data_IF_857887733404
#
_entry.id   IF_857887733404
#
_cell.length_a   1.000
_cell.length_b   1.000
_cell.length_c   1.000
_cell.angle_alpha   90.00
_cell.angle_beta   90.00
_cell.angle_gamma   90.00
#
_symmetry.space_group_name_H-M   'P 1'
#
loop_
_entity.id
_entity.type
_entity.pdbx_description
1 polymer ?
#
# COMPACT_ATOMS: atom_id res chain seq x y z
N UNK A 1 -3.01 -17.72 14.22
CA UNK A 1 -1.20 -18.26 14.04
C UNK A 1 -0.49 -19.43 13.99
N UNK A 2 0.44 -19.90 13.13
CA UNK A 2 0.57 -20.94 13.52
C UNK A 2 1.17 -21.79 14.87
N UNK A 3 1.81 -21.25 15.41
CA UNK A 3 2.16 -21.32 16.51
C UNK A 3 0.79 -22.24 17.90
N UNK A 4 -0.18 -21.42 17.52
CA UNK A 4 -1.19 -21.38 18.81
C UNK A 4 -1.88 -22.79 17.75
N UNK A 5 -1.88 -23.10 16.25
CA UNK A 5 -2.54 -23.74 15.87
C UNK A 5 -1.66 -25.27 16.59
N UNK A 6 -0.54 -24.87 15.73
CA UNK A 6 0.22 -26.30 16.02
C UNK A 6 0.14 -26.84 17.85
N UNK A 7 0.53 -25.66 19.05
CA UNK A 7 0.32 -25.94 20.64
C UNK A 7 -1.15 -26.57 20.82
N UNK A 8 -2.26 -26.22 20.43
CA UNK A 8 -3.68 -26.83 20.45
C UNK A 8 -3.40 -27.81 19.57
N UNK A 9 -3.14 -28.59 18.77
CA UNK A 9 -2.85 -30.25 18.49
C UNK A 9 -2.09 -30.62 19.26
N UNK A 10 -1.06 -30.06 19.51
CA UNK A 10 -0.34 -31.11 20.59
C UNK A 10 -1.10 -31.15 22.13
N UNK A 11 -1.91 -30.37 22.50
CA UNK A 11 -2.81 -30.31 23.68
C UNK A 11 -3.91 -31.15 23.44
N UNK A 12 -4.28 -31.73 22.42
CA UNK A 12 -5.49 -32.45 21.69
C UNK A 12 -4.84 -33.96 21.59
N UNK A 13 -3.51 -33.91 21.41
CA UNK A 13 -2.47 -35.37 21.00
C UNK A 13 -2.45 -36.19 22.11
N UNK A 14 -2.24 -35.23 23.11
CA UNK A 14 -2.01 -35.36 24.37
C UNK A 14 -3.37 -35.99 25.25
N UNK A 15 -4.56 -35.15 25.10
CA UNK A 15 -5.33 -35.74 25.59
C UNK A 15 -5.90 -37.26 24.80
N UNK A 16 -5.83 -37.13 23.70
CA UNK A 16 -6.07 -38.52 22.89
C UNK A 16 -5.00 -39.87 23.36
N UNK A 17 -3.91 -39.57 23.73
CA UNK A 17 -3.32 -40.32 24.25
C UNK A 17 -3.67 -40.54 26.31
N UNK A 18 -5.01 -40.08 26.38
CA UNK A 18 -4.77 -39.76 27.74
C UNK A 18 -3.92 -39.12 29.04
N UNK A 19 -3.00 -39.12 28.55
CA UNK A 19 -1.89 -37.95 29.32
C UNK A 19 -2.84 -36.93 30.00
N UNK A 20 -2.36 -36.30 31.40
CA UNK A 20 -2.89 -35.02 31.86
C UNK A 20 -1.94 -33.82 31.39
N UNK A 21 -2.82 -33.05 30.81
CA UNK A 21 -2.23 -31.79 30.60
C UNK A 21 -1.61 -31.04 32.32
N UNK A 22 -0.52 -30.95 31.97
CA UNK A 22 0.11 -29.85 33.30
C UNK A 22 0.67 -28.65 32.93
N UNK A 23 0.26 -27.76 33.69
CA UNK A 23 0.69 -26.39 33.82
C UNK A 23 1.92 -26.37 33.55
N UNK A 24 2.86 -25.50 32.35
CA UNK A 24 3.87 -25.28 32.04
C UNK A 24 3.79 -24.06 31.08
N UNK A 25 4.95 -23.85 31.91
CA UNK A 25 5.31 -22.41 30.49
C UNK A 25 6.46 -22.83 29.43
N UNK A 26 5.86 -22.61 27.89
CA UNK A 26 6.36 -23.21 26.39
C UNK A 26 7.30 -21.95 25.61
N UNK A 27 8.00 -21.80 25.41
CA UNK A 27 8.95 -21.41 24.20
C UNK A 27 8.56 -21.17 22.96
N UNK A 28 7.80 -19.97 22.47
CA UNK A 28 7.55 -20.17 20.92
C UNK A 28 9.05 -20.38 20.27
N UNK A 29 9.48 -21.68 19.21
CA UNK A 29 10.28 -21.77 18.34
C UNK A 29 9.80 -21.01 16.90
N UNK A 30 10.88 -20.70 16.05
CA UNK A 30 11.14 -20.64 14.68
C UNK A 30 10.05 -21.37 13.77
N UNK A 31 10.57 -22.76 13.92
CA UNK A 31 9.96 -23.72 13.11
C UNK A 31 8.42 -23.53 13.80
N UNK A 32 7.68 -22.65 14.50
CA UNK A 32 6.33 -22.84 14.91
C UNK A 32 5.81 -23.82 15.96
N UNK A 33 7.18 -24.64 16.35
CA UNK A 33 6.83 -25.41 17.51
C UNK A 33 6.76 -25.13 18.94
N UNK A 34 6.37 -25.64 20.17
CA UNK A 34 6.76 -25.04 21.26
C UNK A 34 7.43 -26.28 21.99
N UNK A 35 8.57 -25.87 22.86
CA UNK A 35 9.30 -26.33 23.74
C UNK A 35 9.05 -26.42 25.09
N UNK A 36 9.42 -27.03 25.66
CA UNK A 36 8.57 -26.91 27.35
C UNK A 36 10.30 -25.97 28.08
N UNK A 37 9.60 -24.94 28.58
CA UNK A 37 10.50 -24.02 29.59
C UNK A 37 10.96 -24.08 30.53
N UNK A 38 9.87 -24.28 31.66
CA UNK A 38 9.92 -24.50 33.03
C UNK A 38 8.60 -24.88 33.27
N UNK A 39 8.31 -25.43 34.44
CA UNK A 39 7.01 -25.44 35.02
C UNK A 39 6.13 -23.87 35.52
N UNK A 40 4.63 -24.38 35.68
CA UNK A 40 4.01 -22.93 35.76
C UNK A 40 4.07 -22.26 37.23
N UNK A 41 4.71 -21.11 37.20
CA UNK A 41 5.50 -20.42 38.27
C UNK A 41 4.06 -20.31 39.43
N UNK A 42 4.68 -21.04 40.77
CA UNK A 42 3.15 -20.19 41.77
C UNK A 42 2.66 -18.86 41.82
N UNK A 43 1.65 -18.78 42.54
CA UNK A 43 1.26 -17.48 43.08
C UNK A 43 2.05 -16.52 43.57
N UNK A 44 2.55 -15.25 42.97
CA UNK A 44 3.46 -14.45 43.34
C UNK A 44 2.92 -13.52 44.89
N UNK A 45 3.18 -13.89 45.74
CA UNK A 45 3.16 -13.32 46.77
C UNK A 45 2.61 -11.17 46.22
N UNK A 46 1.46 -10.51 46.56
CA UNK A 46 1.81 -9.35 46.20
C UNK A 46 1.16 -8.50 47.63
N UNK A 47 1.62 -7.73 47.72
CA UNK A 47 1.26 -6.45 49.22
C UNK A 47 1.12 -4.92 48.39
N UNK A 48 0.69 -4.21 48.92
CA UNK A 48 0.38 -3.19 48.91
C UNK A 48 1.84 -2.50 49.15
N UNK A 49 2.44 -1.46 47.48
CA UNK A 49 3.58 -0.92 47.75
C UNK A 49 3.21 0.14 49.10
N UNK A 50 4.11 0.40 50.31
CA UNK A 50 3.87 0.95 51.16
C UNK A 50 5.22 2.23 51.41
N UNK A 51 6.42 1.98 50.67
CA UNK A 51 7.24 3.31 49.95
C UNK A 51 6.06 4.44 49.19
N UNK A 52 5.31 4.41 48.96
CA UNK A 52 5.06 5.13 47.63
C UNK A 52 3.48 5.37 48.07
N UNK A 53 3.18 6.57 48.27
CA UNK A 53 1.26 7.07 48.54
C UNK A 53 0.89 6.74 47.23
N UNK A 54 -0.87 6.42 47.84
CA UNK A 54 -1.65 6.24 46.70
C UNK A 54 -1.47 7.88 45.55
N UNK A 55 -2.06 7.16 44.74
CA UNK A 55 -2.40 7.84 43.49
C UNK A 55 -3.43 8.04 43.09
N UNK A 56 -4.69 9.36 43.74
CA UNK A 56 -5.89 9.23 43.60
C UNK A 56 -6.19 10.13 41.91
N UNK A 57 -7.04 8.68 41.41
CA UNK A 57 -7.64 9.28 40.20
C UNK A 57 -8.95 10.48 40.19
N UNK A 58 -8.15 11.56 40.24
CA UNK A 58 -9.93 12.17 40.48
C UNK A 58 -10.19 12.93 38.91
N UNK A 59 -11.32 13.58 39.07
CA UNK A 59 -12.48 14.14 38.09
C UNK A 59 -11.24 15.17 37.06
N UNK A 60 -10.67 16.13 37.85
CA UNK A 60 -9.80 17.00 37.49
C UNK A 60 -8.59 16.55 36.99
N UNK A 61 -8.26 15.54 37.59
CA UNK A 61 -6.75 14.82 36.62
C UNK A 61 -6.98 14.34 34.79
N UNK A 62 -8.53 13.38 35.44
CA UNK A 62 -8.92 13.01 33.96
C UNK A 62 -9.14 14.17 32.89
N UNK A 63 -9.66 14.84 33.58
CA UNK A 63 -10.09 16.29 32.62
C UNK A 63 -8.73 17.06 32.05
N UNK A 64 -7.62 16.93 32.56
CA UNK A 64 -6.52 17.31 31.63
C UNK A 64 -5.75 16.90 30.97
N UNK A 65 -5.99 15.46 30.83
CA UNK A 65 -6.03 14.18 29.69
C UNK A 65 -6.05 14.38 28.49
N UNK A 66 -5.17 15.30 27.26
CA UNK A 66 -5.87 15.16 25.97
C UNK A 66 -5.71 13.75 25.53
N UNK A 67 -6.84 13.05 25.02
CA UNK A 67 -6.76 12.40 24.24
C UNK A 67 -6.38 11.91 22.52
N UNK A 68 -5.59 11.45 22.40
CA UNK A 68 -5.46 11.59 20.70
C UNK A 68 -5.82 10.81 20.03
N UNK A 69 -6.88 11.35 19.08
CA UNK A 69 -7.22 10.78 18.23
C UNK A 69 -6.50 9.17 17.88
N UNK A 70 -7.74 8.18 17.70
CA UNK A 70 -7.39 6.53 17.38
C UNK A 70 -7.54 7.01 16.07
N UNK A 71 -6.37 5.58 15.48
CA UNK A 71 -5.84 5.74 14.29
C UNK A 71 -7.25 5.05 13.67
N UNK A 72 -8.22 4.09 13.80
CA UNK A 72 -9.65 3.94 13.76
C UNK A 72 -10.49 4.92 13.12
N UNK A 73 -10.29 6.11 13.85
CA UNK A 73 -11.31 7.48 13.53
C UNK A 73 -10.50 8.28 12.40
N UNK A 74 -9.41 8.48 12.91
CA UNK A 74 -8.26 9.16 11.62
C UNK A 74 -8.67 8.25 10.24
N UNK A 75 -8.60 6.89 9.81
CA UNK A 75 -8.61 6.32 8.72
C UNK A 75 -10.44 6.81 8.48
N UNK A 76 -11.47 6.56 9.22
CA UNK A 76 -12.56 6.85 8.90
C UNK A 76 -13.04 8.50 8.63
N UNK A 77 -12.42 9.29 8.85
CA UNK A 77 -11.80 10.70 8.99
C UNK A 77 -11.55 11.35 7.36
N UNK A 78 -10.13 10.20 6.86
CA UNK A 78 -9.71 10.21 5.64
C UNK A 78 -10.68 9.99 4.38
N UNK A 79 -11.01 8.74 4.81
CA UNK A 79 -12.34 7.93 3.72
C UNK A 79 -13.43 8.91 3.82
N UNK A 80 -13.87 9.67 4.28
CA UNK A 80 -14.98 10.67 3.98
C UNK A 80 -14.47 11.77 3.16
N UNK A 81 -13.31 12.39 3.97
CA UNK A 81 -12.76 13.08 3.45
C UNK A 81 -12.55 13.48 1.66
N UNK A 82 -11.71 12.44 1.62
CA UNK A 82 -11.08 11.95 0.26
C UNK A 82 -11.83 10.85 -0.80
N UNK A 83 -12.70 10.50 0.04
CA UNK A 83 -13.59 9.20 -0.70
C UNK A 83 -12.79 8.11 -1.13
N UNK A 84 -12.06 7.92 -0.37
CA UNK A 84 -10.85 6.46 -0.89
C UNK A 84 -11.67 5.55 -0.05
N UNK A 85 -11.05 4.60 -0.39
CA UNK A 85 -11.48 2.90 0.18
C UNK A 85 -10.82 2.71 1.54
N UNK A 86 -11.43 2.44 2.47
CA UNK A 86 -11.28 1.91 3.71
C UNK A 86 -9.90 0.81 4.33
N UNK A 87 -9.69 -0.01 3.23
CA UNK A 87 -7.94 -0.69 2.81
C UNK A 87 -7.14 0.68 2.40
N UNK A 88 -7.15 1.62 1.67
CA UNK A 88 -6.53 2.38 1.25
C UNK A 88 -6.29 3.70 2.45
N UNK A 89 -7.04 4.30 2.96
CA UNK A 89 -7.57 4.96 4.13
C UNK A 89 -6.48 4.28 5.23
N UNK A 90 -6.71 2.97 5.91
CA UNK A 90 -6.02 2.76 7.13
C UNK A 90 -4.12 2.18 7.19
N UNK A 91 -4.38 1.92 5.81
CA UNK A 91 -2.72 2.28 5.08
C UNK A 91 -2.29 3.36 5.08
N UNK A 92 -2.93 4.32 4.59
CA UNK A 92 -2.08 5.81 5.02
C UNK A 92 -2.14 6.37 6.28
N UNK A 93 -2.55 5.81 7.09
CA UNK A 93 -2.63 6.08 8.40
C UNK A 93 -1.45 5.47 9.45
N UNK A 94 -1.80 3.88 8.74
CA UNK A 94 -0.78 3.20 9.87
C UNK A 94 0.68 3.54 8.84
N UNK A 95 0.83 3.91 7.61
CA UNK A 95 2.18 4.30 7.23
C UNK A 95 2.45 5.71 7.32
N UNK A 96 1.73 6.45 8.21
CA UNK A 96 1.98 8.14 8.47
C UNK A 96 2.52 9.01 7.37
N UNK A 97 1.61 8.61 6.60
CA UNK A 97 1.69 9.78 4.78
C UNK A 97 0.55 10.62 5.41
N UNK A 98 0.87 11.99 4.93
CA UNK A 98 0.05 12.83 5.49
C UNK A 98 -0.19 13.31 3.53
N UNK A 99 -1.72 12.58 3.58
CA UNK A 99 -1.92 12.69 2.27
C UNK A 99 -2.85 14.01 1.28
N UNK A 100 -3.46 14.89 2.97
CA UNK A 100 -4.04 16.22 2.84
C UNK A 100 -2.77 17.04 2.14
N UNK A 101 -1.84 17.09 2.81
CA UNK A 101 -0.85 17.58 2.09
C UNK A 101 -0.73 17.68 0.28
N UNK A 102 -0.66 16.45 -0.05
CA UNK A 102 -0.50 15.92 -1.76
C UNK A 102 -1.92 16.63 -2.15
N UNK A 103 -3.46 15.85 -1.62
CA UNK A 103 -4.69 16.50 -2.24
C UNK A 103 -4.86 18.07 -2.64
N UNK A 104 -4.25 18.68 -1.69
CA UNK A 104 -4.09 20.29 -1.42
C UNK A 104 -3.50 21.08 -2.20
N UNK A 105 -2.11 20.19 -2.54
CA UNK A 105 -1.48 20.70 -3.58
C UNK A 105 -1.53 20.91 -4.83
N UNK A 106 -2.50 19.53 -5.27
CA UNK A 106 -2.69 18.56 -6.48
C UNK A 106 -4.05 18.71 -6.55
N UNK A 107 -4.75 19.54 -7.05
CA UNK A 107 -6.46 19.89 -6.72
C UNK A 107 -7.13 18.64 -8.13
N UNK A 108 -6.32 18.50 -9.04
CA UNK A 108 -6.65 18.29 -10.44
C UNK A 108 -6.50 16.88 -10.66
N UNK A 109 -5.38 16.01 -9.40
CA UNK A 109 -5.86 14.83 -9.63
C UNK A 109 -6.33 14.02 -8.52
N UNK A 110 -7.20 13.00 -8.53
CA UNK A 110 -8.26 12.40 -8.36
C UNK A 110 -7.39 11.98 -6.74
N UNK A 111 -8.09 12.51 -5.44
CA UNK A 111 -7.44 12.04 -3.98
C UNK A 111 -7.08 10.35 -4.21
N UNK A 112 -7.85 9.73 -4.94
CA UNK A 112 -8.12 7.76 -4.62
C UNK A 112 -6.94 7.46 -5.29
N UNK A 113 -6.79 8.46 -6.53
CA UNK A 113 -4.82 8.07 -7.47
C UNK A 113 -3.97 8.49 -6.58
N UNK A 114 -4.38 9.58 -5.91
CA UNK A 114 -2.76 10.35 -4.87
C UNK A 114 -2.72 9.02 -3.77
N UNK A 115 -4.00 8.65 -3.36
CA UNK A 115 -3.27 7.09 -2.35
C UNK A 115 -3.11 6.37 -2.61
N UNK A 116 -3.37 5.85 -3.89
CA UNK A 116 -2.99 4.56 -4.52
C UNK A 116 -1.54 4.93 -4.72
N UNK A 117 -1.26 5.82 -5.67
CA UNK A 117 0.17 6.38 -5.82
C UNK A 117 1.07 6.42 -4.68
N UNK A 118 0.82 6.40 -3.65
CA UNK A 118 1.58 6.67 -1.77
C UNK A 118 1.91 5.59 -1.18
N UNK A 119 1.03 4.76 -1.98
CA UNK A 119 0.43 3.44 -1.26
C UNK A 119 0.82 2.19 -1.51
N UNK A 120 0.20 2.00 -2.81
CA UNK A 120 0.57 0.52 -3.79
C UNK A 120 1.39 0.58 -4.37
N UNK A 121 1.51 1.81 -5.23
CA UNK A 121 3.48 2.17 -6.38
C UNK A 121 4.36 1.54 -5.14
N UNK A 122 4.78 2.03 -4.10
CA UNK A 122 6.24 1.81 -3.59
C UNK A 122 6.46 0.14 -3.23
N UNK A 123 5.37 -0.01 -2.95
CA UNK A 123 4.96 -1.67 -2.55
C UNK A 123 5.43 -2.88 -3.68
N UNK A 124 4.59 -2.06 -4.79
CA UNK A 124 4.80 -2.93 -5.97
C UNK A 124 6.33 -2.71 -6.85
N UNK A 125 6.71 -1.60 -6.38
CA UNK A 125 8.05 -1.17 -6.88
C UNK A 125 9.25 -2.24 -5.81
N UNK A 126 9.00 -2.26 -4.83
CA UNK A 126 9.71 -2.93 -3.73
C UNK A 126 9.17 -5.04 -4.03
N UNK A 127 8.25 -5.21 -4.13
CA UNK A 127 7.90 -6.60 -4.50
C UNK A 127 8.05 -6.98 -6.23
N UNK A 128 7.65 -6.27 -6.58
CA UNK A 128 7.50 -6.91 -8.59
C UNK A 128 8.75 -6.68 -9.11
N UNK A 129 9.33 -5.03 -8.76
CA UNK A 129 10.91 -4.63 -9.69
C UNK A 129 12.04 -5.29 -8.48
N UNK A 130 11.82 -5.65 -7.24
CA UNK A 130 12.83 -5.86 -6.39
C UNK A 130 13.99 -4.54 -6.17
N UNK A 131 13.19 -3.33 -6.46
CA UNK A 131 13.89 -1.95 -6.51
C UNK A 131 14.03 -1.67 -4.86
N UNK A 132 14.70 -0.43 -4.34
CA UNK A 132 14.72 -0.11 -3.04
C UNK A 132 13.69 1.45 -3.12
N UNK A 133 12.46 0.93 -2.26
CA UNK A 133 11.76 2.22 -2.31
C UNK A 133 11.99 2.96 -1.25
N UNK A 134 12.77 2.67 -0.93
CA UNK A 134 13.23 3.96 0.35
C UNK A 134 14.40 4.90 0.03
N UNK A 135 14.65 4.60 -1.56
CA UNK A 135 15.49 5.88 -2.09
C UNK A 135 14.48 6.76 -2.39
N UNK A 136 12.99 6.78 -2.93
CA UNK A 136 11.88 7.86 -3.20
C UNK A 136 12.01 8.66 -2.08
N UNK A 137 11.67 9.81 -1.99
CA UNK A 137 11.66 11.19 -1.14
C UNK A 137 10.41 11.68 -1.08
N UNK A 138 9.72 12.23 -0.73
CA UNK A 138 8.44 13.03 -0.78
C UNK A 138 8.63 14.31 -1.81
N UNK A 139 9.48 14.62 -2.09
CA UNK A 139 10.17 15.55 -3.47
C UNK A 139 9.98 14.92 -4.52
N UNK A 140 10.23 13.82 -4.62
CA UNK A 140 9.91 12.94 -5.84
C UNK A 140 8.57 12.68 -6.14
N UNK A 141 8.08 12.27 -5.24
CA UNK A 141 6.46 12.22 -5.12
C UNK A 141 5.70 13.56 -5.43
N UNK A 142 6.46 15.05 -5.02
CA UNK A 142 5.54 16.62 -5.71
C UNK A 142 6.21 16.54 -7.03
N UNK A 143 7.43 16.27 -7.47
CA UNK A 143 7.37 16.59 -8.59
C UNK A 143 6.19 15.72 -9.84
N UNK A 144 6.70 14.46 -9.43
CA UNK A 144 5.71 13.50 -10.29
C UNK A 144 4.32 13.63 -10.80
N UNK A 145 3.53 14.40 -9.13
CA UNK A 145 2.05 15.04 -9.06
C UNK A 145 1.91 16.36 -9.86
N UNK A 146 2.96 16.72 -10.00
CA UNK A 146 3.43 18.24 -10.54
C UNK A 146 3.24 18.36 -12.05
N UNK A 147 3.81 17.28 -12.99
CA UNK A 147 3.69 17.21 -14.17
C UNK A 147 2.51 16.57 -14.09
N UNK A 148 1.72 15.86 -13.34
CA UNK A 148 0.12 15.00 -13.76
C UNK A 148 -1.00 16.34 -13.30
N UNK A 149 -0.50 17.23 -12.93
CA UNK A 149 -1.70 18.23 -12.58
C UNK A 149 -1.28 18.96 -13.71
N UNK A 150 -0.13 19.91 -14.36
CA UNK A 150 0.14 20.08 -15.29
C UNK A 150 -0.12 19.57 -16.83
N UNK A 151 -0.89 18.06 -16.81
CA UNK A 151 -1.42 17.23 -18.13
C UNK A 151 0.05 16.55 -18.88
N UNK A 152 1.03 17.07 -18.41
CA UNK A 152 2.03 16.78 -19.44
C UNK A 152 2.35 15.36 -19.20
N UNK A 153 2.12 14.73 -18.48
CA UNK A 153 2.11 12.80 -17.91
C UNK A 153 0.59 12.39 -17.96
N UNK A 154 0.52 11.22 -18.41
CA UNK A 154 -0.60 10.53 -18.23
C UNK A 154 -0.49 9.23 -17.17
N UNK A 155 -1.40 9.28 -16.61
CA UNK A 155 -1.77 8.31 -15.21
C UNK A 155 -0.72 6.88 -15.40
N UNK A 156 -0.73 6.17 -16.29
CA UNK A 156 0.05 5.64 -16.44
C UNK A 156 1.37 5.44 -16.25
N UNK A 157 2.31 6.46 -16.88
CA UNK A 157 3.62 7.00 -16.88
C UNK A 157 4.50 7.08 -15.18
N UNK A 158 3.24 7.43 -14.78
CA UNK A 158 3.77 7.78 -12.73
C UNK A 158 4.54 6.98 -12.74
N UNK A 159 4.21 5.41 -12.65
CA UNK A 159 4.80 4.41 -12.29
C UNK A 159 6.49 4.35 -13.20
N UNK A 160 6.92 4.23 -14.49
CA UNK A 160 7.77 4.29 -15.14
C UNK A 160 8.65 5.63 -14.23
N UNK A 161 8.41 6.79 -14.48
CA UNK A 161 8.86 7.84 -13.71
C UNK A 161 9.73 8.09 -12.75
N UNK A 162 8.90 6.97 -11.19
CA UNK A 162 9.54 6.97 -10.19
C UNK A 162 10.48 5.77 -10.35
N UNK A 163 10.38 4.35 -11.31
CA UNK A 163 11.60 3.32 -11.80
C UNK A 163 12.80 4.37 -11.96
N UNK A 164 12.06 4.97 -12.79
CA UNK A 164 13.42 6.13 -13.51
C UNK A 164 14.36 6.76 -12.54
N UNK A 165 13.49 7.47 -11.81
CA UNK A 165 14.20 8.28 -10.14
C UNK A 165 14.88 7.45 -9.44
N UNK A 166 14.07 5.97 -8.92
CA UNK A 166 14.99 4.92 -8.25
C UNK A 166 16.24 5.13 -9.02
N UNK A 167 16.51 5.01 -10.62
CA UNK A 167 17.88 4.07 -10.66
C UNK A 167 18.90 5.13 -11.27
N UNK A 168 18.52 7.28 -10.71
CA UNK A 168 19.07 7.80 -10.70
C UNK A 168 19.26 8.48 -12.27
N UNK A 169 18.74 7.77 -13.01
CA UNK A 169 18.32 8.90 -14.48
C UNK A 169 18.00 9.91 -14.44
N UNK A 170 18.25 10.94 -15.23
CA UNK A 170 17.71 11.90 -15.87
C UNK A 170 16.06 12.01 -16.30
N UNK A 171 14.73 12.47 -15.60
CA UNK A 171 13.18 11.79 -15.91
C UNK A 171 13.51 12.84 -17.20
N UNK A 172 13.47 12.14 -18.63
CA UNK A 172 13.10 13.08 -19.79
C UNK A 172 11.50 12.72 -19.87
N UNK A 173 10.69 13.94 -19.47
CA UNK A 173 9.61 14.28 -19.99
C UNK A 173 8.88 14.18 -21.45
N UNK A 174 9.79 14.52 -21.96
CA UNK A 174 9.68 13.98 -23.47
C UNK A 174 9.43 12.48 -24.04
N UNK A 175 9.69 11.64 -23.43
CA UNK A 175 9.50 10.39 -23.65
C UNK A 175 7.94 10.19 -23.07
N UNK A 176 7.10 10.94 -22.35
CA UNK A 176 6.03 10.66 -21.22
C UNK A 176 4.55 12.12 -22.10
N UNK A 177 5.46 12.74 -23.02
CA UNK A 177 4.51 13.77 -23.16
C UNK A 177 3.32 12.99 -24.07
N UNK A 178 1.94 13.77 -23.62
CA UNK A 178 0.30 12.81 -24.32
C UNK A 178 0.54 13.07 -25.91
N UNK A 179 0.82 11.70 -26.54
CA UNK A 179 0.70 11.81 -27.92
C UNK A 179 -0.40 12.32 -28.57
N UNK A 180 -0.55 13.06 -29.64
CA UNK A 180 -1.82 13.88 -29.99
C UNK A 180 -2.70 12.72 -30.58
N UNK A 181 -3.73 13.11 -30.85
CA UNK A 181 -4.99 12.32 -30.86
C UNK A 181 -4.80 11.87 -32.70
N UNK A 182 -3.85 12.52 -33.52
CA UNK A 182 -4.23 12.57 -34.14
C UNK A 182 -2.93 11.90 -34.80
N UNK A 183 -1.58 11.29 -34.34
CA UNK A 183 -0.56 10.43 -34.28
C UNK A 183 -0.98 9.31 -34.11
N UNK A 184 -1.94 9.24 -33.06
CA UNK A 184 -2.22 7.75 -32.45
C UNK A 184 -3.06 7.15 -33.68
N UNK A 185 -3.98 7.87 -34.22
CA UNK A 185 -5.08 7.25 -35.06
C UNK A 185 -4.05 6.64 -36.18
N UNK A 186 -2.67 7.34 -36.91
CA UNK A 186 -1.68 7.13 -37.49
C UNK A 186 -1.50 5.85 -37.26
N UNK A 187 -0.77 5.35 -36.32
CA UNK A 187 -0.24 4.72 -35.57
C UNK A 187 -0.70 3.55 -35.38
N UNK A 188 -2.03 3.41 -34.96
CA UNK A 188 -2.64 2.56 -34.76
C UNK A 188 -3.28 1.75 -36.04
N UNK A 189 -3.61 2.53 -37.46
CA UNK A 189 -3.71 1.61 -38.34
C UNK A 189 -2.81 1.55 -38.78
N UNK A 190 -1.52 1.69 -38.85
CA UNK A 190 -0.09 1.13 -39.48
C UNK A 190 -0.12 -0.50 -38.67
N UNK A 191 -0.66 -0.22 -37.40
CA UNK A 191 -0.41 -1.35 -36.60
C UNK A 191 -1.71 -2.43 -37.11
N UNK A 192 -2.58 -2.06 -37.15
CA UNK A 192 -3.47 -3.05 -37.78
C UNK A 192 -3.30 -3.61 -38.60
N UNK A 193 -2.63 -2.61 -40.37
CA UNK A 193 -2.14 -3.11 -41.54
C UNK A 193 -0.88 -3.84 -41.43
N UNK A 194 0.02 -3.61 -40.58
CA UNK A 194 0.88 -4.55 -40.52
C UNK A 194 0.59 -6.11 -39.65
N UNK A 195 -0.05 -6.00 -38.73
CA UNK A 195 -0.78 -7.55 -38.54
C UNK A 195 -1.94 -7.70 -38.63
N UNK A 196 -2.54 -7.83 -39.69
CA UNK A 196 -3.78 -8.62 -40.03
C UNK A 196 -4.94 -9.76 -38.60
N UNK A 197 -5.74 -9.51 -38.57
CA UNK A 197 -6.48 -10.62 -37.51
C UNK A 197 -5.91 -10.84 -36.40
N UNK A 198 -5.51 -10.13 -35.42
CA UNK A 198 -5.34 -9.86 -33.94
C UNK A 198 -6.92 -9.99 -32.94
N UNK A 199 -6.68 -10.13 -32.48
CA UNK A 199 -8.05 -9.55 -31.15
C UNK A 199 -7.90 -8.68 -30.30
N UNK A 200 -8.93 -7.64 -29.98
CA UNK A 200 -9.10 -6.38 -29.52
C UNK A 200 -7.56 -6.52 -28.11
N UNK A 201 -7.69 -7.41 -27.80
CA UNK A 201 -6.96 -7.17 -26.44
C UNK A 201 -5.14 -7.58 -27.42
N UNK A 202 -5.18 -8.61 -28.29
CA UNK A 202 -3.59 -8.35 -28.60
C UNK A 202 -2.94 -7.38 -29.27
N UNK A 203 -3.58 -5.93 -29.65
CA UNK A 203 -3.84 -5.40 -30.32
C UNK A 203 -3.51 -4.14 -29.47
N UNK A 204 -3.99 -4.26 -27.84
CA UNK A 204 -3.93 -3.24 -27.04
C UNK A 204 -2.57 -3.76 -26.32
N UNK A 205 -2.24 -5.36 -26.23
CA UNK A 205 -0.58 -4.92 -25.52
C UNK A 205 0.28 -4.48 -26.28
N UNK A 206 0.24 -4.80 -27.80
CA UNK A 206 1.36 -4.24 -28.76
C UNK A 206 1.53 -3.03 -28.87
N UNK A 207 -0.11 -2.03 -28.80
CA UNK A 207 0.32 -0.40 -28.92
C UNK A 207 0.53 -0.12 -27.21
N UNK A 208 0.16 -0.95 -25.89
CA UNK A 208 0.74 -0.50 -24.90
C UNK A 208 2.10 -0.45 -24.87
N UNK A 209 2.61 -1.61 -25.18
CA UNK A 209 4.56 -1.89 -25.41
C UNK A 209 5.08 -1.21 -26.04
N UNK A 210 4.70 -0.42 -27.07
CA UNK A 210 4.92 0.43 -28.25
C UNK A 210 5.14 1.89 -27.55
N UNK A 211 3.72 2.13 -26.85
CA UNK A 211 3.80 3.74 -26.19
C UNK A 211 4.22 3.87 -24.96
N UNK A 212 4.48 2.50 -24.18
CA UNK A 212 5.18 2.61 -22.56
C UNK A 212 4.07 3.91 -21.87
N UNK A 213 2.75 3.60 -21.95
CA UNK A 213 2.61 4.66 -20.95
C UNK A 213 2.41 5.98 -20.97
N UNK A 214 2.75 6.08 -23.02
CA UNK A 214 2.24 7.57 -23.22
C UNK A 214 0.98 7.65 -23.40
N UNK A 215 -0.24 7.24 -23.39
CA UNK A 215 -1.19 7.17 -23.71
C UNK A 215 -2.38 6.06 -22.88
N UNK A 216 -3.40 7.31 -22.87
CA UNK A 216 -4.74 6.72 -22.10
C UNK A 216 -5.13 5.39 -22.63
N UNK A 217 -5.25 3.90 -21.85
CA UNK A 217 -5.65 2.80 -22.45
C UNK A 217 -6.84 2.65 -22.67
N UNK A 218 -8.10 3.97 -22.28
CA UNK A 218 -9.56 4.19 -22.25
C UNK A 218 -9.20 4.30 -24.17
N UNK A 219 -8.66 6.14 -24.05
CA UNK A 219 -8.55 6.58 -25.36
C UNK A 219 -7.87 5.11 -27.06
N UNK A 220 -7.04 4.53 -26.33
CA UNK A 220 -6.40 3.12 -27.30
C UNK A 220 -7.64 2.38 -27.53
N UNK A 221 -8.12 2.01 -26.37
CA UNK A 221 -9.65 1.15 -26.82
C UNK A 221 -10.76 1.96 -27.58
N UNK A 222 -11.07 2.96 -27.14
CA UNK A 222 -12.15 3.63 -28.28
C UNK A 222 -11.63 3.62 -29.34
N UNK A 223 -10.54 4.35 -29.88
CA UNK A 223 -10.06 3.92 -31.35
C UNK A 223 -9.91 2.74 -31.96
N UNK A 224 -9.56 1.83 -31.13
CA UNK A 224 -9.33 0.68 -32.05
C UNK A 224 -10.94 -0.02 -32.09
N UNK A 225 -11.65 -0.05 -31.45
CA UNK A 225 -13.21 0.28 -31.69
C UNK A 225 -14.39 0.83 -32.33
N UNK A 226 -13.26 1.99 -33.22
CA UNK A 226 -13.75 2.54 -34.05
C UNK A 226 -13.44 1.64 -35.52
N UNK A 227 -12.28 1.20 -35.61
CA UNK A 227 -11.34 0.44 -36.78
C UNK A 227 -11.08 -1.09 -36.62
N UNK A 228 -11.77 -1.94 -35.62
CA UNK A 228 -11.72 -3.02 -35.44
C UNK A 228 -13.37 -3.39 -35.15
#
# INVERSE_FOLDING_TARGET
PKVIENEIQRQLDLIKKSKKLVPEVRKAEPDFTTSFLRPMPGAARMYPETDVPTIPVTAELLSKIELPELITDKAVKIEKEYKISDVLANEIVKSGIDIGHFVNKFKKVAPSFIAEVLVNLPKDIKSRLKLDSDKLKKEDFEEVFGYLNDGKIGKEAVLEILVEKIKGNKVDLSKYEGVDDGTLEKEIKAIIESKKGLTAGAYMGIIMGNFRGKVDGQKVMQILKKYV
#
